data_IF_195315034234
#
_entry.id   IF_195315034234
#
_cell.length_a   1.000
_cell.length_b   1.000
_cell.length_c   1.000
_cell.angle_alpha   90.00
_cell.angle_beta   90.00
_cell.angle_gamma   90.00
#
_symmetry.space_group_name_H-M   'P 1'
#
loop_
_entity.id
_entity.type
_entity.pdbx_description
1 polymer ?
#
# COMPACT_ATOMS: atom_id res chain seq x y z
N UNK A 1 30.70 -1.31 -12.71
CA UNK A 1 30.41 0.09 -12.94
C UNK A 1 32.03 1.20 -12.71
N UNK A 2 32.34 0.87 -11.52
CA UNK A 2 33.73 1.30 -11.10
C UNK A 2 34.71 0.92 -10.96
N UNK A 3 34.85 -0.73 -11.53
CA UNK A 3 35.68 -1.70 -12.03
C UNK A 3 35.90 -1.95 -13.40
N UNK A 4 34.97 -1.40 -14.42
CA UNK A 4 35.48 -1.74 -16.05
C UNK A 4 36.07 -0.54 -16.17
N UNK A 5 37.08 -1.00 -17.94
CA UNK A 5 37.52 -0.45 -18.40
C UNK A 5 37.39 0.64 -19.52
N UNK A 6 35.95 1.09 -19.40
CA UNK A 6 35.49 2.18 -19.90
C UNK A 6 35.60 3.31 -18.69
N UNK A 7 35.65 2.93 -17.43
CA UNK A 7 35.65 3.80 -16.23
C UNK A 7 37.19 3.89 -15.83
N UNK A 8 38.28 2.93 -15.80
CA UNK A 8 39.21 3.21 -15.22
C UNK A 8 39.93 4.31 -16.37
N UNK A 9 39.78 4.42 -17.53
CA UNK A 9 40.19 4.82 -18.57
C UNK A 9 39.74 6.45 -18.49
N UNK A 10 38.66 6.72 -17.88
CA UNK A 10 37.89 8.14 -17.67
C UNK A 10 38.71 9.08 -17.09
N UNK A 11 38.45 10.09 -17.14
CA UNK A 11 38.93 11.18 -16.32
C UNK A 11 38.39 11.54 -15.51
N UNK A 12 37.16 10.88 -15.55
CA UNK A 12 36.70 11.32 -13.70
C UNK A 12 37.17 10.20 -12.88
N UNK A 13 37.59 9.44 -13.21
CA UNK A 13 38.06 7.80 -12.12
C UNK A 13 39.44 8.46 -12.29
N UNK A 14 40.07 9.64 -12.11
CA UNK A 14 41.29 10.56 -11.92
C UNK A 14 41.39 11.06 -11.21
N UNK A 15 40.17 11.79 -11.17
CA UNK A 15 40.32 13.21 -10.73
C UNK A 15 39.94 12.38 -8.75
N UNK A 16 40.32 13.48 -8.15
CA UNK A 16 40.21 13.15 -6.54
C UNK A 16 38.68 12.43 -6.16
N UNK A 17 37.48 13.62 -6.42
CA UNK A 17 36.48 12.84 -6.49
C UNK A 17 35.90 11.42 -6.71
N UNK A 18 36.42 11.31 -7.73
CA UNK A 18 36.59 10.13 -8.99
C UNK A 18 36.73 9.02 -8.07
N UNK A 19 38.16 9.06 -7.25
CA UNK A 19 38.19 7.93 -6.47
C UNK A 19 37.80 8.51 -5.33
N UNK A 20 37.54 8.92 -4.08
CA UNK A 20 36.73 8.70 -3.63
C UNK A 20 35.41 8.11 -3.97
N UNK A 21 34.73 8.56 -4.64
CA UNK A 21 33.42 7.88 -4.90
C UNK A 21 33.76 6.44 -5.10
N UNK A 22 34.47 6.34 -5.65
CA UNK A 22 34.86 4.84 -5.98
C UNK A 22 35.42 3.93 -4.60
N UNK A 23 36.19 4.40 -3.69
CA UNK A 23 36.22 3.73 -2.58
C UNK A 23 35.09 3.95 -1.77
N UNK A 24 34.23 4.90 -1.82
CA UNK A 24 32.55 4.51 -1.09
C UNK A 24 32.13 3.63 -1.12
N UNK A 25 32.24 3.22 -2.89
CA UNK A 25 30.96 2.20 -3.50
C UNK A 25 31.97 1.09 -3.62
N UNK A 26 33.11 0.60 -3.25
CA UNK A 26 33.84 -0.80 -3.61
C UNK A 26 33.85 -1.48 -1.76
N UNK A 27 34.58 0.02 -1.23
CA UNK A 27 35.22 -0.94 -0.32
C UNK A 27 34.19 -0.16 1.41
N UNK A 28 33.11 1.03 1.61
CA UNK A 28 32.43 1.19 2.68
C UNK A 28 31.38 0.43 2.63
N UNK A 29 31.64 -0.47 3.95
CA UNK A 29 30.35 -1.44 4.21
C UNK A 29 29.25 -0.85 4.51
N UNK A 30 29.45 0.62 5.27
CA UNK A 30 28.60 0.83 6.31
C UNK A 30 27.48 2.08 4.84
N UNK A 31 28.44 2.06 3.68
CA UNK A 31 27.48 3.18 2.63
C UNK A 31 26.16 2.06 2.10
N UNK A 32 26.77 0.51 1.73
CA UNK A 32 25.75 -0.45 1.54
C UNK A 32 24.90 -0.65 2.82
N UNK A 33 25.00 -0.97 3.94
CA UNK A 33 24.01 -1.17 4.61
C UNK A 33 23.35 -0.03 4.54
N UNK A 34 23.35 1.21 4.67
CA UNK A 34 22.69 1.79 4.81
C UNK A 34 21.56 2.28 3.15
N UNK A 35 22.32 1.86 1.64
CA UNK A 35 21.26 1.96 0.83
C UNK A 35 20.51 0.32 0.88
N UNK A 36 21.03 -0.57 1.78
CA UNK A 36 19.52 -1.54 1.82
C UNK A 36 18.82 -1.31 2.66
N UNK A 37 18.70 -0.59 3.96
CA UNK A 37 17.75 0.07 4.62
C UNK A 37 16.92 1.26 3.97
N UNK A 38 17.56 1.56 2.94
CA UNK A 38 16.81 2.81 2.30
C UNK A 38 15.73 1.77 1.44
N UNK A 39 16.45 0.78 0.53
CA UNK A 39 15.57 -0.26 -0.49
C UNK A 39 14.52 -0.85 0.43
N UNK A 40 14.94 -1.72 1.91
CA UNK A 40 13.76 -2.26 2.97
C UNK A 40 12.61 -1.14 2.91
N UNK A 41 12.75 -0.06 3.19
CA UNK A 41 11.92 1.11 3.44
C UNK A 41 10.70 1.29 2.31
N UNK A 42 11.92 1.72 1.19
CA UNK A 42 10.73 2.40 -0.14
C UNK A 42 10.44 1.67 -1.20
N UNK A 43 11.05 -0.10 -1.22
CA UNK A 43 10.48 -1.02 -2.11
C UNK A 43 8.64 -1.25 -1.82
N UNK A 44 8.02 -1.32 -0.51
CA UNK A 44 6.79 -1.84 -0.32
C UNK A 44 5.88 -0.15 -0.71
N UNK A 45 6.40 1.17 -0.89
CA UNK A 45 5.81 2.12 -1.09
C UNK A 45 5.72 2.33 -2.84
N UNK A 46 6.94 1.87 -3.18
CA UNK A 46 7.09 2.03 -4.47
C UNK A 46 6.32 0.83 -5.21
N UNK A 47 5.88 -0.67 -4.77
CA UNK A 47 4.94 -1.01 -4.69
C UNK A 47 3.67 -0.56 -4.91
N UNK A 48 2.87 0.05 -4.05
CA UNK A 48 1.89 0.91 -3.73
C UNK A 48 1.68 1.81 -4.75
N UNK A 49 2.92 2.94 -5.40
CA UNK A 49 2.95 3.28 -6.67
C UNK A 49 2.50 2.99 -7.48
N UNK A 50 3.45 1.53 -7.79
CA UNK A 50 3.03 1.16 -9.16
C UNK A 50 1.48 0.37 -9.58
N UNK A 51 1.04 0.03 -8.08
CA UNK A 51 -0.81 -0.56 -8.51
C UNK A 51 -1.50 0.71 -8.80
N UNK A 52 -1.09 2.08 -8.23
CA UNK A 52 -2.35 3.34 -8.46
C UNK A 52 -1.22 3.77 -10.13
N UNK A 53 -0.19 3.48 -10.43
CA UNK A 53 -0.25 3.74 -11.89
C UNK A 53 -0.76 3.07 -12.75
N UNK A 54 -1.29 2.07 -12.30
CA UNK A 54 -1.61 0.55 -13.42
C UNK A 54 -3.03 1.25 -13.78
N UNK A 55 -2.96 1.67 -15.37
CA UNK A 55 -4.39 1.78 -15.89
C UNK A 55 -5.24 0.70 -15.89
N UNK A 56 -4.49 -0.10 -16.21
CA UNK A 56 -5.18 -1.63 -15.94
C UNK A 56 -6.43 -2.07 -15.07
N UNK A 57 -6.26 -1.40 -13.96
CA UNK A 57 -7.12 -2.28 -12.87
C UNK A 57 -7.57 -0.92 -11.99
N UNK A 58 -8.81 -0.89 -11.86
CA UNK A 58 -9.14 0.18 -10.79
C UNK A 58 -8.31 0.46 -9.65
N UNK A 59 -7.30 1.10 -9.21
CA UNK A 59 -6.62 0.93 -7.95
C UNK A 59 -7.74 1.48 -6.52
N UNK A 60 -9.21 2.27 -6.72
CA UNK A 60 -9.14 2.53 -5.96
C UNK A 60 -9.59 1.45 -4.98
N UNK A 61 -10.16 0.24 -4.91
CA UNK A 61 -10.33 -1.12 -4.42
C UNK A 61 -9.83 -1.87 -3.56
N UNK A 62 -8.37 -1.35 -3.78
CA UNK A 62 -7.04 -1.67 -2.91
C UNK A 62 -6.09 -0.65 -2.35
N UNK A 63 -5.84 0.70 -2.81
CA UNK A 63 -4.95 1.75 -2.10
C UNK A 63 -4.77 1.54 -0.65
N UNK A 64 -6.26 1.40 -0.06
CA UNK A 64 -5.91 1.16 1.04
C UNK A 64 -5.50 0.28 1.85
N UNK A 65 -5.72 -0.94 1.94
CA UNK A 65 -5.06 -2.21 1.76
C UNK A 65 -3.52 -2.21 1.66
N UNK A 66 -3.20 -1.89 0.59
CA UNK A 66 -2.15 -1.59 0.17
C UNK A 66 -1.38 -0.96 0.93
N UNK A 67 -1.62 0.54 1.25
CA UNK A 67 -0.81 1.19 2.26
C UNK A 67 -0.64 0.66 3.88
N UNK A 68 -1.74 -0.02 4.18
CA UNK A 68 -2.00 -0.98 5.63
C UNK A 68 -0.54 -1.90 5.26
N UNK A 69 -0.66 -2.62 4.63
CA UNK A 69 0.24 -3.93 3.82
C UNK A 69 1.95 -2.95 3.71
N UNK A 70 1.66 -1.77 3.05
CA UNK A 70 3.37 -1.24 3.01
C UNK A 70 3.81 -0.85 4.55
N UNK A 71 3.07 -0.31 5.40
CA UNK A 71 3.22 -0.20 6.59
C UNK A 71 3.40 -1.27 7.62
N UNK A 72 3.14 -2.42 7.62
CA UNK A 72 3.02 -3.99 8.11
C UNK A 72 4.51 -4.34 7.31
N UNK A 73 4.50 -4.49 6.05
CA UNK A 73 6.10 -4.59 5.34
C UNK A 73 7.41 -4.33 6.09
N UNK A 74 7.23 -2.63 6.01
CA UNK A 74 8.22 -2.11 6.95
C UNK A 74 8.44 -2.67 7.73
N UNK A 75 7.62 -2.41 8.90
CA UNK A 75 7.75 -3.05 10.42
C UNK A 75 8.61 -4.49 10.47
N UNK A 76 7.89 -5.43 9.66
CA UNK A 76 8.65 -6.81 9.07
C UNK A 76 9.93 -6.71 9.13
N UNK A 77 10.19 -6.10 7.78
CA UNK A 77 11.51 -5.74 7.08
C UNK A 77 12.56 -4.94 8.01
N UNK A 78 12.06 -3.95 9.39
CA UNK A 78 12.89 -3.57 10.14
C UNK A 78 12.85 -4.50 11.72
N UNK A 79 12.83 -5.55 11.51
CA UNK A 79 12.71 -6.57 12.33
C UNK A 79 11.70 -6.23 13.78
N UNK A 80 10.52 -5.16 13.17
CA UNK A 80 9.53 -5.14 14.46
C UNK A 80 10.60 -3.39 15.35
N UNK A 81 11.87 -3.38 15.14
CA UNK A 81 12.46 -2.76 15.66
C UNK A 81 11.83 -1.28 15.75
N UNK A 82 11.06 -0.50 16.75
CA UNK A 82 10.18 0.41 16.80
C UNK A 82 11.01 1.96 16.06
N UNK A 83 12.68 2.04 16.81
CA UNK A 83 13.26 3.03 16.71
C UNK A 83 13.65 3.37 15.03
N UNK A 84 13.76 1.89 14.26
CA UNK A 84 13.91 1.62 12.94
C UNK A 84 12.49 2.58 11.92
N UNK A 85 11.64 1.85 12.37
CA UNK A 85 10.53 2.06 11.34
C UNK A 85 9.61 3.24 11.64
N UNK A 86 9.31 3.51 12.90
CA UNK A 86 8.68 4.70 13.56
C UNK A 86 8.46 5.77 12.53
N UNK A 87 9.58 6.82 12.54
CA UNK A 87 9.81 8.02 11.65
C UNK A 87 9.23 7.22 10.27
N UNK A 88 9.30 6.43 9.61
CA UNK A 88 8.72 6.35 8.30
C UNK A 88 7.35 6.10 8.51
N UNK A 89 6.84 5.48 9.32
CA UNK A 89 5.19 4.97 9.28
C UNK A 89 4.93 6.01 9.77
N UNK A 90 4.89 7.42 10.83
CA UNK A 90 5.08 8.56 10.90
C UNK A 90 4.73 9.25 9.62
N UNK A 91 5.30 9.19 8.64
CA UNK A 91 5.12 10.14 7.50
C UNK A 91 4.40 9.71 6.76
N UNK A 92 4.12 8.35 6.61
CA UNK A 92 3.08 7.53 5.57
C UNK A 92 2.25 7.76 6.67
N UNK A 93 1.68 7.81 7.75
CA UNK A 93 0.57 8.54 8.01
C UNK A 93 0.25 9.59 8.29
N UNK A 94 0.91 10.81 8.37
CA UNK A 94 0.85 12.03 8.16
C UNK A 94 0.63 12.11 6.82
N UNK A 95 1.56 11.92 5.32
CA UNK A 95 0.33 11.78 3.99
C UNK A 95 -0.14 11.06 3.87
N UNK A 96 -1.02 10.18 4.44
CA UNK A 96 -2.49 9.54 4.28
C UNK A 96 -3.39 10.40 4.98
N UNK A 97 -3.44 10.62 5.88
CA UNK A 97 -4.38 11.33 6.31
C UNK A 97 -4.54 12.71 5.91
N UNK A 98 -3.54 13.35 5.43
CA UNK A 98 -4.03 14.93 4.72
C UNK A 98 -4.14 14.73 3.27
N UNK A 99 -3.91 13.85 2.71
CA UNK A 99 -3.62 14.62 1.44
C UNK A 99 -4.23 12.76 0.52
N UNK A 100 -4.43 11.77 1.19
CA UNK A 100 -4.55 10.60 0.45
C UNK A 100 -5.76 9.85 0.91
N UNK A 101 -5.74 9.73 2.13
CA UNK A 101 -7.13 8.52 2.78
C UNK A 101 -8.10 9.66 2.59
N UNK A 102 -9.10 8.75 2.05
CA UNK A 102 -11.05 9.79 1.46
C UNK A 102 -11.43 8.41 1.99
N UNK A 103 -13.04 8.52 2.66
CA UNK A 103 -13.85 7.86 2.75
C UNK A 103 -14.34 6.94 1.38
N UNK A 104 -14.10 7.83 0.19
CA UNK A 104 -13.63 6.64 -1.31
C UNK A 104 -12.97 5.64 -1.08
N UNK A 105 -12.12 6.12 -1.33
CA UNK A 105 -10.69 5.00 -0.91
C UNK A 105 -11.15 3.97 0.27
N UNK A 106 -11.54 3.94 1.39
CA UNK A 106 -11.92 3.02 2.59
C UNK A 106 -13.08 2.50 2.13
N UNK A 107 -13.93 2.83 1.71
CA UNK A 107 -15.13 2.63 0.88
C UNK A 107 -15.35 1.50 -0.32
N UNK A 108 -14.39 1.65 -0.68
CA UNK A 108 -13.79 0.95 -2.17
C UNK A 108 -12.87 -0.34 -1.84
N UNK A 109 -12.29 -0.28 -0.84
CA UNK A 109 -11.30 -1.07 -0.12
C UNK A 109 -12.52 -2.26 0.70
N UNK A 110 -13.93 -1.78 1.04
CA UNK A 110 -14.43 -2.48 2.14
C UNK A 110 -15.70 -3.42 0.70
N UNK A 111 -15.95 -2.89 -0.41
CA UNK A 111 -16.17 -3.18 -1.64
C UNK A 111 -15.76 -4.45 -2.49
N UNK A 112 -14.42 -4.22 -2.05
CA UNK A 112 -13.52 -5.62 -2.40
C UNK A 112 -13.26 -6.87 -1.85
N UNK A 113 -14.16 -7.63 -2.72
CA UNK A 113 -14.57 -9.07 -1.71
C UNK A 113 -13.34 -9.41 -1.17
N UNK A 114 -11.79 -10.21 -2.25
CA UNK A 114 -11.17 -10.40 -2.36
C UNK A 114 -10.26 -10.01 -1.10
N UNK A 115 -10.29 -8.74 -0.62
CA UNK A 115 -10.00 -8.05 0.72
C UNK A 115 -10.83 -7.93 1.65
N UNK A 116 -11.80 -7.65 1.56
CA UNK A 116 -12.73 -7.40 3.07
C UNK A 116 -13.04 -8.61 3.76
N UNK A 117 -13.19 -9.49 2.83
CA UNK A 117 -13.32 -11.41 3.04
C UNK A 117 -12.22 -12.42 3.49
N UNK A 118 -10.91 -11.87 3.61
CA UNK A 118 -9.35 -12.11 3.69
C UNK A 118 -9.59 -12.15 4.84
N UNK A 119 -9.15 -13.31 5.55
CA UNK A 119 -8.50 -13.83 7.00
C UNK A 119 -7.74 -12.82 7.72
N UNK A 120 -6.94 -12.23 6.79
CA UNK A 120 -6.03 -11.08 7.24
C UNK A 120 -6.41 -9.93 7.71
N UNK A 121 -7.62 -9.66 7.09
CA UNK A 121 -8.10 -7.83 6.96
C UNK A 121 -8.40 -7.54 7.92
N UNK A 122 -7.56 -6.55 8.88
CA UNK A 122 -8.29 -5.97 10.11
C UNK A 122 -8.96 -4.94 10.35
N UNK A 123 -8.91 -4.18 9.22
CA UNK A 123 -9.58 -2.43 9.63
C UNK A 123 -11.58 -2.37 8.94
N UNK A 124 -11.72 -3.61 9.28
CA UNK A 124 -13.00 -3.64 8.76
C UNK A 124 -14.08 -3.11 9.20
N UNK A 125 -14.10 -2.00 10.36
CA UNK A 125 -14.58 -1.12 11.14
C UNK A 125 -14.25 0.47 10.60
N UNK A 126 -13.33 0.53 10.38
CA UNK A 126 -12.93 1.91 9.75
C UNK A 126 -13.22 2.08 8.02
N UNK A 127 -12.83 0.55 7.16
CA UNK A 127 -13.55 0.75 6.23
C UNK A 127 -15.07 1.06 6.02
N UNK A 128 -15.62 -0.02 6.86
CA UNK A 128 -17.79 0.07 7.17
C UNK A 128 -17.49 2.13 7.37
N UNK A 129 -16.93 2.46 7.93
CA UNK A 129 -17.43 3.99 8.49
C UNK A 129 -16.91 4.98 7.17
N UNK A 130 -15.71 4.31 6.45
CA UNK A 130 -15.75 4.64 5.27
C UNK A 130 -16.71 4.61 3.80
N UNK A 131 -17.20 3.70 4.11
CA UNK A 131 -18.53 3.34 3.39
C UNK A 131 -20.09 4.18 3.38
N UNK A 132 -20.35 4.08 4.96
CA UNK A 132 -21.66 4.86 5.57
C UNK A 132 -20.97 6.03 5.10
N UNK A 133 -20.27 6.80 5.09
CA UNK A 133 -19.37 8.38 4.97
C UNK A 133 -20.08 8.86 3.70
N UNK A 134 -19.42 8.09 2.74
CA UNK A 134 -20.02 8.02 0.98
C UNK A 134 -21.54 8.15 0.51
N UNK A 135 -22.36 6.96 1.59
CA UNK A 135 -23.48 6.85 1.53
C UNK A 135 -24.29 8.04 1.93
N UNK A 136 -23.94 8.46 3.04
CA UNK A 136 -24.79 9.80 3.36
C UNK A 136 -24.24 10.63 2.53
N UNK A 137 -23.08 10.70 1.64
CA UNK A 137 -22.62 12.01 0.75
C UNK A 137 -23.45 12.07 -0.76
N UNK A 138 -23.52 10.87 -1.18
CA UNK A 138 -23.74 10.30 -2.31
C UNK A 138 -25.27 9.98 -2.39
N UNK A 139 -25.86 9.56 -1.67
CA UNK A 139 -27.68 9.55 -1.49
C UNK A 139 -27.78 10.77 -0.65
N UNK A 140 -28.74 10.96 -0.98
CA UNK A 140 -29.68 11.99 -0.26
C UNK A 140 -31.43 11.70 0.42
N UNK A 141 -31.92 10.25 -0.18
CA UNK A 141 -32.81 10.04 -0.12
C UNK A 141 -32.75 9.17 1.31
N UNK A 142 -33.69 9.48 2.34
CA UNK A 142 -33.55 8.01 3.43
C UNK A 142 -34.06 7.12 2.86
N UNK A 143 -34.83 6.94 2.23
CA UNK A 143 -35.92 5.70 2.28
C UNK A 143 -34.63 4.75 1.29
N UNK A 144 -33.69 5.37 0.27
CA UNK A 144 -32.62 4.20 -0.21
C UNK A 144 -31.62 4.41 0.62
N UNK A 145 -31.16 5.14 1.69
CA UNK A 145 -30.34 4.94 2.50
C UNK A 145 -30.11 3.57 3.48
N UNK A 146 -31.87 3.54 4.10
CA UNK A 146 -31.93 2.49 4.70
C UNK A 146 -32.01 1.18 3.91
N UNK A 147 -31.97 1.52 2.34
CA UNK A 147 -31.95 0.16 1.57
C UNK A 147 -30.76 -0.05 1.06
N UNK A 148 -30.12 0.57 1.24
CA UNK A 148 -28.17 0.50 0.57
C UNK A 148 -27.95 -0.08 2.35
N UNK A 149 -28.32 0.18 3.42
CA UNK A 149 -27.72 -0.42 5.00
C UNK A 149 -28.79 -2.13 4.59
N UNK A 150 -29.12 -2.24 4.84
CA UNK A 150 -29.73 -2.93 4.67
C UNK A 150 -29.27 -3.99 3.75
N UNK A 151 -28.83 -4.11 2.62
CA UNK A 151 -27.51 -4.65 1.87
C UNK A 151 -26.49 -4.86 2.30
N UNK A 152 -26.06 -3.83 2.76
CA UNK A 152 -24.71 -3.64 3.58
C UNK A 152 -24.54 -5.05 4.50
N UNK A 153 -25.71 -5.45 5.38
CA UNK A 153 -25.66 -6.16 6.18
C UNK A 153 -25.15 -7.71 5.69
N UNK A 154 -26.29 -7.76 4.96
CA UNK A 154 -26.73 -9.39 3.87
C UNK A 154 -24.31 -9.09 3.30
N UNK A 155 -24.33 -8.27 2.78
CA UNK A 155 -23.22 -8.32 2.38
C UNK A 155 -21.61 -8.68 3.15
N UNK A 156 -21.60 -7.74 4.45
CA UNK A 156 -20.72 -8.02 5.53
C UNK A 156 -20.52 -9.69 5.97
N UNK A 157 -21.77 -10.27 6.27
CA UNK A 157 -21.85 -11.56 6.48
C UNK A 157 -22.36 -12.47 5.68
N UNK A 158 -22.14 -11.99 4.14
CA UNK A 158 -22.47 -13.14 3.23
C UNK A 158 -23.05 -14.13 2.96
N UNK A 159 -24.43 -13.43 3.16
CA UNK A 159 -25.74 -13.77 3.37
C UNK A 159 -26.77 -13.87 2.06
N UNK A 160 -27.10 -14.87 1.52
CA UNK A 160 -27.46 -14.93 0.07
C UNK A 160 -26.94 -14.87 -0.59
N UNK A 161 -26.74 -14.26 -2.16
CA UNK A 161 -26.34 -14.51 -3.25
C UNK A 161 -24.90 -14.35 -2.78
N UNK A 162 -24.09 -12.91 -1.66
CA UNK A 162 -22.91 -13.32 -1.56
C UNK A 162 -22.03 -14.57 -0.76
N UNK A 163 -22.91 -15.67 -0.19
CA UNK A 163 -22.66 -16.52 0.52
C UNK A 163 -22.27 -17.67 -0.41
N UNK A 164 -23.33 -17.46 -1.39
CA UNK A 164 -23.10 -18.56 -2.43
C UNK A 164 -22.05 -19.14 -3.10
N UNK A 165 -21.37 -20.21 -3.24
CA UNK A 165 -20.32 -20.86 -3.34
C UNK A 165 -19.48 -20.47 -4.57
N UNK A 166 -20.07 -20.33 -5.73
CA UNK A 166 -19.46 -19.23 -7.01
C UNK A 166 -19.24 -17.64 -6.18
N UNK A 167 -20.21 -17.59 -6.27
CA UNK A 167 -19.62 -15.94 -5.38
C UNK A 167 -18.21 -15.78 -4.61
N UNK A 168 -18.12 -16.65 -3.60
CA UNK A 168 -16.97 -16.78 -2.39
C UNK A 168 -15.70 -17.43 -3.40
N UNK A 169 -16.32 -18.56 -4.79
CA UNK A 169 -14.60 -18.58 -5.47
C UNK A 169 -14.15 -17.47 -5.92
N UNK A 170 -15.07 -16.48 -6.86
CA UNK A 170 -14.74 -15.26 -7.35
C UNK A 170 -14.10 -14.04 -6.62
N UNK A 171 -14.09 -14.17 -5.27
CA UNK A 171 -13.82 -12.79 -4.88
C UNK A 171 -12.39 -12.87 -4.64
N UNK A 172 -11.69 -13.52 -5.40
CA UNK A 172 -10.66 -12.98 -6.07
C UNK A 172 -9.48 -12.87 -7.09
N UNK A 173 -10.75 -13.33 -7.90
CA UNK A 173 -10.56 -13.41 -9.29
C UNK A 173 -10.95 -12.29 -10.60
N UNK A 174 -12.28 -11.80 -9.19
CA UNK A 174 -12.68 -10.31 -10.39
C UNK A 174 -12.36 -9.15 -10.04
N UNK A 175 -11.85 -8.43 -10.53
CA UNK A 175 -11.45 -7.27 -10.03
C UNK A 175 -12.91 -6.34 -9.89
N UNK A 176 -12.55 -5.58 -8.95
CA UNK A 176 -14.18 -4.80 -8.56
C UNK A 176 -14.25 -3.73 -9.36
#
# INVERSE_FOLDING_TARGET
MFTCDKWIASNHSKSSIGKEITEIVLEDKEFWVQCQFIVKVSEPLVRVLRLVDGDEKPAMGYLYDAIERAKENIKARCNNKVSLFSPFTRIIDSRWDRQLHSPLHAAGCFLNPGIYYSPNFKNKNEVIRGFNSCVMKMELDPDNQDKIIAELDLYKNAIGEFGHSLAIHQRDKINP
#
